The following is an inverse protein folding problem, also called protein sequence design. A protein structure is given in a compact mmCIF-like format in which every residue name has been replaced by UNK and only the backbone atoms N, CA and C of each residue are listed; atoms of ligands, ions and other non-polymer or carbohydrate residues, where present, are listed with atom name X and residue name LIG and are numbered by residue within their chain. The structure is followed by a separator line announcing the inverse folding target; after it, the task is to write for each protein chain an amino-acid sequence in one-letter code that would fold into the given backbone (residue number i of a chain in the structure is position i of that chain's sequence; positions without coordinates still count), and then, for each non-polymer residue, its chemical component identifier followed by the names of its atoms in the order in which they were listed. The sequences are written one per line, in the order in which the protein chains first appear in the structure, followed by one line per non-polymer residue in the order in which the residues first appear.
data_IF_246191628087
#
_entry.id   IF_246191628087
#
_cell.length_a   1.000
_cell.length_b   1.000
_cell.length_c   1.000
_cell.angle_alpha   90.00
_cell.angle_beta   90.00
_cell.angle_gamma   90.00
#
_symmetry.space_group_name_H-M   'P 1'
#
loop_
_entity.id
_entity.type
_entity.pdbx_description
1 polymer ?
#
# COMPACT_ATOMS: atom_id res chain seq x y z
N UNK A 1 10.51 7.89 -1.64
CA UNK A 1 11.60 7.44 -0.48
C UNK A 1 10.15 6.55 0.69
N UNK A 2 10.81 5.40 1.05
CA UNK A 2 10.14 4.21 1.98
C UNK A 2 10.85 3.99 3.12
N UNK A 3 9.76 3.11 3.75
CA UNK A 3 10.41 2.38 5.08
C UNK A 3 9.79 0.31 4.53
N UNK A 4 11.10 -0.15 4.39
CA UNK A 4 10.89 -1.35 3.43
C UNK A 4 10.78 -2.53 4.64
N UNK A 5 10.08 -3.12 5.04
CA UNK A 5 9.96 -4.03 5.86
C UNK A 5 9.95 -5.65 5.38
N UNK A 6 9.54 -6.66 5.84
CA UNK A 6 9.33 -8.20 5.79
C UNK A 6 7.70 -8.26 6.39
N UNK A 7 7.26 -9.04 6.03
CA UNK A 7 6.07 -10.01 6.71
C UNK A 7 6.41 -10.35 7.95
N UNK A 8 5.52 -10.10 8.83
CA UNK A 8 5.51 -10.13 10.54
C UNK A 8 7.18 -9.32 11.33
N UNK A 9 7.08 -8.38 10.05
CA UNK A 9 7.79 -7.46 11.00
C UNK A 9 6.62 -5.81 11.83
N UNK A 10 7.46 -5.75 12.67
CA UNK A 10 6.70 -4.63 13.47
C UNK A 10 6.72 -3.52 12.37
N UNK A 11 6.18 -2.08 12.62
CA UNK A 11 6.47 -1.42 11.26
C UNK A 11 7.16 -0.44 11.23
N UNK A 12 8.45 -1.23 10.88
CA UNK A 12 10.01 -0.39 11.08
C UNK A 12 10.82 -0.86 10.01
N UNK A 13 11.72 -0.72 9.71
CA UNK A 13 12.32 -1.36 8.54
C UNK A 13 13.66 -0.65 8.29
N UNK A 14 14.22 -1.10 7.13
CA UNK A 14 15.22 -0.29 6.09
C UNK A 14 15.02 0.96 5.28
N UNK A 15 15.61 1.93 5.30
CA UNK A 15 14.78 3.21 4.43
C UNK A 15 15.77 3.13 3.10
N UNK A 16 14.52 3.41 2.22
CA UNK A 16 14.81 3.38 0.61
C UNK A 16 14.72 4.72 0.31
N UNK A 17 15.29 5.12 -0.90
CA UNK A 17 14.61 5.98 -1.74
C UNK A 17 14.62 4.68 -3.35
N UNK A 18 13.29 5.38 -3.71
CA UNK A 18 12.43 4.98 -4.84
C UNK A 18 12.64 6.01 -6.05
N UNK A 19 13.65 5.70 -6.98
CA UNK A 19 13.12 6.65 -8.38
C UNK A 19 12.25 5.80 -9.64
N UNK A 20 11.06 5.88 -9.70
CA UNK A 20 10.06 5.21 -10.65
C UNK A 20 10.58 5.40 -12.41
N UNK A 21 11.76 6.53 -12.47
CA UNK A 21 12.09 6.28 -13.85
C UNK A 21 13.14 5.27 -13.88
N UNK A 22 13.83 5.01 -13.09
CA UNK A 22 15.10 4.09 -13.19
C UNK A 22 14.54 2.55 -13.04
N UNK A 23 13.34 2.06 -12.85
CA UNK A 23 12.59 1.34 -13.01
C UNK A 23 11.51 0.96 -11.79
N UNK A 24 10.80 -0.01 -12.19
CA UNK A 24 9.13 -0.69 -11.69
C UNK A 24 9.19 -1.89 -11.67
N UNK A 25 9.87 -2.43 -11.33
CA UNK A 25 9.72 -4.12 -11.18
C UNK A 25 10.33 -3.78 -9.79
N UNK A 26 10.58 -5.37 -9.20
CA UNK A 26 10.88 -5.79 -7.81
C UNK A 26 12.37 -5.43 -8.20
N UNK A 27 13.35 -4.49 -7.02
CA UNK A 27 15.25 -4.21 -7.01
C UNK A 27 15.23 -3.44 -8.32
N UNK A 28 14.28 -2.79 -9.04
CA UNK A 28 14.45 -1.78 -9.80
C UNK A 28 14.16 -0.28 -9.23
N UNK A 29 14.92 0.51 -9.78
CA UNK A 29 14.88 2.20 -9.39
C UNK A 29 15.20 2.25 -7.38
N UNK A 30 15.34 1.26 -6.91
CA UNK A 30 15.23 1.16 -5.01
C UNK A 30 16.93 1.30 -4.86
N UNK A 31 17.09 2.46 -3.83
CA UNK A 31 18.36 2.46 -3.48
C UNK A 31 18.12 2.55 -2.06
N UNK A 32 18.94 1.30 -0.96
CA UNK A 32 19.02 1.76 0.24
C UNK A 32 20.01 2.15 0.71
N UNK A 33 19.20 3.34 1.38
CA UNK A 33 20.23 4.55 1.91
C UNK A 33 21.22 4.23 3.44
N UNK A 34 20.74 2.85 4.10
CA UNK A 34 21.48 2.65 5.63
C UNK A 34 20.76 1.44 5.85
N UNK A 35 21.66 0.62 6.41
CA UNK A 35 22.77 0.77 6.77
C UNK A 35 24.24 0.72 5.18
N UNK A 36 23.09 0.30 4.21
CA UNK A 36 24.00 -0.07 3.07
C UNK A 36 23.47 0.35 1.85
N UNK A 37 24.22 1.09 0.85
CA UNK A 37 23.60 1.07 -0.51
C UNK A 37 23.44 -0.08 -1.63
N UNK A 38 23.33 -0.88 -1.01
CA UNK A 38 23.00 -1.89 -2.05
C UNK A 38 21.22 -2.65 -1.93
N UNK A 39 20.96 -3.80 -3.03
CA UNK A 39 19.61 -4.39 -2.57
C UNK A 39 19.96 -5.39 -1.51
N UNK A 40 18.77 -5.59 -1.11
CA UNK A 40 18.53 -6.62 0.19
C UNK A 40 18.15 -7.85 -0.88
N UNK A 41 18.54 -9.01 -0.48
CA UNK A 41 17.90 -9.81 -0.75
C UNK A 41 16.37 -10.51 -0.65
N UNK A 42 15.70 -10.93 -1.67
CA UNK A 42 14.60 -10.91 -0.64
C UNK A 42 14.10 -12.12 0.19
N UNK A 43 13.40 -11.29 1.03
CA UNK A 43 12.70 -12.39 1.75
C UNK A 43 11.58 -11.66 2.46
N UNK A 44 10.54 -12.88 2.17
CA UNK A 44 9.26 -12.26 2.59
C UNK A 44 9.50 -11.69 4.07
N UNK A 45 9.44 -12.69 5.15
CA UNK A 45 9.84 -12.66 6.68
C UNK A 45 10.93 -12.68 7.01
N UNK A 46 10.80 -11.77 8.14
CA UNK A 46 11.65 -11.30 9.45
C UNK A 46 12.45 -10.44 8.19
N UNK A 47 12.50 -10.03 7.60
CA UNK A 47 13.18 -8.48 6.66
C UNK A 47 13.40 -7.04 7.45
N UNK A 48 14.64 -7.25 7.62
CA UNK A 48 14.84 -5.67 7.65
C UNK A 48 15.12 -5.78 9.80
N UNK A 49 14.66 -6.79 10.59
CA UNK A 49 14.29 -6.86 12.40
C UNK A 49 15.63 -7.14 13.00
N UNK A 50 16.71 -6.87 12.30
CA UNK A 50 18.25 -7.37 13.11
C UNK A 50 18.73 -6.36 12.86
N UNK A 51 18.84 -5.31 12.33
CA UNK A 51 19.75 -4.46 12.51
C UNK A 51 19.17 -2.97 12.50
N UNK A 52 19.88 -1.94 12.18
CA UNK A 52 19.04 -0.39 12.08
C UNK A 52 17.54 -0.29 11.93
N UNK A 53 17.05 0.45 12.29
CA UNK A 53 15.45 0.27 12.34
C UNK A 53 15.09 2.08 12.29
N UNK A 54 14.08 2.02 10.77
CA UNK A 54 13.45 3.17 10.08
C UNK A 54 12.31 3.28 10.22
N UNK A 55 11.59 4.75 10.67
CA UNK A 55 9.92 5.03 10.54
C UNK A 55 10.16 6.35 9.98
N UNK A 56 8.63 6.55 9.14
CA UNK A 56 8.51 8.03 9.12
C UNK A 56 9.38 8.90 8.92
N UNK A 57 9.99 8.50 7.64
CA UNK A 57 10.77 9.21 6.87
C UNK A 57 9.74 10.55 6.05
N UNK A 58 10.56 11.98 6.69
CA UNK A 58 9.51 13.26 6.50
C UNK A 58 11.28 14.13 5.47
N UNK A 59 10.52 13.99 3.75
CA UNK A 59 11.59 14.72 2.97
C UNK A 59 11.53 16.27 3.44
N UNK A 60 13.04 16.58 3.51
CA UNK A 60 13.38 17.67 3.85
C UNK A 60 13.63 18.62 1.78
N UNK A 61 14.51 17.34 1.26
CA UNK A 61 14.57 18.07 0.40
C UNK A 61 14.89 16.60 -0.68
N UNK A 62 15.44 16.84 -1.78
CA UNK A 62 15.74 15.42 -2.51
C UNK A 62 16.67 14.50 -2.05
N UNK A 63 18.00 14.96 -1.01
CA UNK A 63 18.84 14.35 -0.57
C UNK A 63 18.26 14.39 1.43
N UNK A 64 17.87 15.15 1.81
CA UNK A 64 17.74 15.34 2.96
C UNK A 64 16.31 15.14 3.78
N UNK A 65 16.15 14.47 5.01
CA UNK A 65 15.06 14.33 5.60
C UNK A 65 15.14 14.26 7.17
N UNK A 66 14.14 13.71 7.70
CA UNK A 66 13.87 13.75 9.10
C UNK A 66 13.61 12.42 8.93
N UNK A 67 13.87 11.88 9.98
CA UNK A 67 13.61 10.09 10.35
C UNK A 67 13.58 9.45 11.96
N UNK A 68 12.77 8.87 12.04
CA UNK A 68 12.51 8.36 13.20
C UNK A 68 13.46 6.61 13.19
N UNK A 69 14.36 7.03 13.74
CA UNK A 69 15.87 5.91 14.34
C UNK A 69 16.04 5.35 15.14
N UNK A 70 16.16 4.25 15.18
CA UNK A 70 17.10 3.63 16.12
C UNK A 70 17.80 2.21 16.13
N UNK A 71 19.25 2.44 16.33
CA UNK A 71 20.33 1.22 16.27
C UNK A 71 20.41 0.01 16.52
N UNK A 72 19.37 -0.04 17.42
CA UNK A 72 19.03 -1.14 18.08
C UNK A 72 17.68 -1.92 16.99
N UNK A 73 18.12 -3.14 17.12
CA UNK A 73 17.09 -4.49 16.02
C UNK A 73 16.03 -4.56 16.85
N UNK A 74 15.22 -4.90 16.42
CA UNK A 74 13.60 -5.10 17.22
C UNK A 74 14.25 -6.65 18.45
N UNK A 75 14.22 -6.94 18.81
CA UNK A 75 14.78 -7.66 20.26
C UNK A 75 12.89 -8.00 21.31
N UNK A 76 12.71 -8.98 21.31
CA UNK A 76 11.17 -9.34 21.58
C UNK A 76 11.88 -8.87 24.14
N UNK A 77 11.04 -8.00 24.20
CA UNK A 77 10.98 -7.80 25.45
C UNK A 77 11.90 -6.48 25.95
N UNK A 78 12.44 -5.82 24.86
CA UNK A 78 13.52 -4.48 25.12
C UNK A 78 12.63 -3.38 24.27
N UNK A 79 11.90 -2.60 24.78
CA UNK A 79 11.34 -1.30 24.47
C UNK A 79 12.21 -1.02 23.23
N UNK A 80 11.63 -0.85 21.84
CA UNK A 80 12.53 -0.13 21.36
C UNK A 80 12.50 1.61 21.35
N UNK A 81 13.50 2.41 21.56
CA UNK A 81 13.81 3.67 21.70
C UNK A 81 14.10 4.19 20.00
N UNK A 82 13.24 4.75 19.63
CA UNK A 82 13.15 6.05 18.43
C UNK A 82 13.46 7.29 19.05
N UNK A 83 14.84 7.75 18.41
CA UNK A 83 14.56 9.48 18.63
C UNK A 83 15.09 9.80 16.79
N UNK A 84 14.66 11.13 17.21
CA UNK A 84 14.07 12.18 15.45
C UNK A 84 15.80 12.37 14.98
N UNK A 85 16.36 11.90 14.14
CA UNK A 85 17.76 12.66 13.22
C UNK A 85 17.39 12.81 12.26
N UNK A 86 18.15 14.04 11.83
CA UNK A 86 18.64 14.35 10.36
C UNK A 86 19.14 13.67 9.50
N UNK A 87 18.72 13.15 8.38
CA UNK A 87 19.48 12.38 7.53
C UNK A 87 19.85 12.69 5.88
N UNK A 88 21.39 12.09 5.32
CA UNK A 88 21.02 12.62 4.26
C UNK A 88 21.05 11.21 3.12
N UNK A 89 20.91 11.47 1.71
CA UNK A 89 20.96 10.04 1.03
C UNK A 89 22.35 9.22 1.41
N UNK A 90 23.09 9.78 1.64
CA UNK A 90 24.59 8.95 1.53
C UNK A 90 24.78 8.19 3.23
N UNK A 91 23.73 8.41 4.37
CA UNK A 91 23.35 7.80 5.06
C UNK A 91 24.24 8.59 6.51
N UNK A 92 24.62 9.42 6.17
CA UNK A 92 25.04 10.31 7.57
C UNK A 92 23.35 11.10 8.07
N UNK A 93 23.75 11.09 9.87
CA UNK A 93 22.49 11.24 10.02
C UNK A 93 23.39 12.15 11.48
N UNK A 94 22.47 12.74 12.06
CA UNK A 94 22.59 13.58 13.45
C UNK A 94 21.12 13.60 13.99
N UNK A 95 21.21 13.19 15.93
CA UNK A 95 20.91 12.88 16.32
C UNK A 95 19.93 14.51 17.11
N UNK A 96 18.77 14.94 16.42
CA UNK A 96 17.84 15.91 16.20
C UNK A 96 17.19 16.03 17.96
N UNK A 97 16.51 15.01 18.32
CA UNK A 97 15.92 14.80 19.50
C UNK A 97 15.75 13.41 20.06
N UNK A 98 15.43 12.87 21.11
CA UNK A 98 15.15 11.18 21.89
C UNK A 98 14.47 12.37 23.31
N UNK A 99 13.85 10.83 23.88
CA UNK A 99 13.21 10.89 25.22
C UNK A 99 13.63 9.22 25.68
N UNK A 100 14.06 9.15 26.98
CA UNK A 100 14.67 8.02 27.93
C UNK A 100 12.97 6.98 27.87
N UNK A 101 11.96 8.17 27.75
CA UNK A 101 10.80 7.45 28.44
C UNK A 101 9.66 7.06 26.96
N UNK A 102 9.94 7.63 26.32
CA UNK A 102 8.97 7.57 25.01
C UNK A 102 9.66 7.93 23.69
N UNK A 103 9.29 6.32 22.75
CA UNK A 103 9.58 6.67 21.20
C UNK A 103 9.25 7.89 20.48
N UNK A 104 10.57 9.23 19.93
CA UNK A 104 10.28 10.30 19.16
C UNK A 104 9.84 9.42 17.62
N UNK A 105 9.16 10.11 17.23
CA UNK A 105 8.12 9.33 15.75
C UNK A 105 7.77 10.23 15.13
N UNK A 106 6.75 10.25 14.36
CA UNK A 106 6.59 11.12 12.95
C UNK A 106 6.73 12.78 12.46
N UNK A 107 8.16 12.62 12.25
CA UNK A 107 8.80 14.56 12.59
C UNK A 107 7.98 14.66 11.44
N UNK A 108 7.93 15.91 11.87
CA UNK A 108 7.41 16.92 10.66
C UNK A 108 7.68 18.33 10.85
N UNK A 109 8.51 19.13 9.85
CA UNK A 109 8.81 20.35 9.68
C UNK A 109 7.82 21.62 9.67
N UNK A 110 8.22 22.04 10.62
CA UNK A 110 6.85 23.44 11.11
C UNK A 110 7.42 24.58 10.03
N UNK A 111 6.91 24.60 8.75
CA UNK A 111 7.64 25.85 8.14
C UNK A 111 6.41 26.19 7.16
N UNK A 112 6.46 27.69 6.45
CA UNK A 112 5.41 28.23 5.80
C UNK A 112 5.87 27.03 4.12
N UNK A 113 5.00 26.77 3.62
CA UNK A 113 4.66 26.44 2.91
C UNK A 113 4.06 26.43 1.62
N UNK A 114 4.06 26.54 0.33
CA UNK A 114 3.10 27.01 -1.05
C UNK A 114 1.84 26.22 -0.75
N UNK A 115 1.09 26.55 -0.68
CA UNK A 115 -0.06 25.67 -0.60
C UNK A 115 -0.27 24.98 -2.23
N UNK A 116 -0.63 23.83 -1.86
CA UNK A 116 -0.82 22.56 -3.05
C UNK A 116 -1.69 22.97 -4.14
N UNK A 117 -1.78 22.72 -5.64
CA UNK A 117 -3.21 23.24 -6.10
C UNK A 117 -4.05 21.97 -6.15
N UNK A 118 -4.77 22.65 -5.62
CA UNK A 118 -6.31 22.03 -5.55
C UNK A 118 -6.86 21.74 -7.03
N UNK A 119 -6.82 20.84 -7.46
CA UNK A 119 -7.72 20.34 -8.65
C UNK A 119 -9.60 19.96 -7.80
N UNK A 120 -9.95 20.51 -8.83
CA UNK A 120 -11.24 20.80 -8.53
C UNK A 120 -12.03 19.28 -8.48
N UNK A 121 -12.97 18.79 -8.03
CA UNK A 121 -13.27 17.60 -7.49
C UNK A 121 -14.36 17.33 -9.13
N UNK A 122 -14.37 16.06 -10.12
CA UNK A 122 -14.83 15.72 -10.93
C UNK A 122 -15.93 15.03 -10.62
N UNK A 123 -16.08 14.55 -9.07
CA UNK A 123 -17.41 13.62 -8.66
C UNK A 123 -18.53 14.65 -8.88
N UNK A 124 -19.25 14.45 -9.21
CA UNK A 124 -20.76 14.53 -9.65
C UNK A 124 -21.91 14.11 -8.28
N UNK A 125 -21.63 14.92 -7.05
CA UNK A 125 -22.03 14.16 -6.29
C UNK A 125 -24.14 13.91 -6.44
N UNK A 126 -24.62 14.53 -7.18
CA UNK A 126 -26.10 14.98 -7.49
C UNK A 126 -26.91 13.16 -8.45
N UNK A 127 -25.41 13.07 -8.92
CA UNK A 127 -25.73 11.77 -9.97
C UNK A 127 -25.82 10.33 -8.77
N UNK A 128 -26.63 9.62 -9.10
CA UNK A 128 -27.49 8.26 -8.43
C UNK A 128 -26.45 6.83 -8.99
N UNK A 129 -25.69 7.49 -10.52
CA UNK A 129 -25.18 6.63 -11.55
C UNK A 129 -23.61 7.19 -11.71
N UNK A 130 -22.70 5.66 -12.40
CA UNK A 130 -21.48 6.51 -12.86
C UNK A 130 -21.63 5.39 -14.38
N UNK A 131 -20.42 5.48 -14.96
CA UNK A 131 -20.02 4.44 -16.40
C UNK A 131 -18.77 4.67 -16.12
N UNK A 132 -18.69 2.66 -16.67
CA UNK A 132 -17.55 2.31 -16.83
C UNK A 132 -17.66 2.29 -18.39
N UNK A 133 -16.47 2.37 -18.33
CA UNK A 133 -16.00 2.00 -20.18
C UNK A 133 -14.50 1.09 -19.53
N UNK A 134 -14.35 -0.09 -20.82
CA UNK A 134 -13.35 -0.70 -20.81
C UNK A 134 -13.28 -1.29 -22.30
N UNK A 135 -11.95 -1.19 -22.27
CA UNK A 135 -11.60 -0.70 -24.29
C UNK A 135 -11.57 -2.55 -24.48
N UNK A 136 -11.25 -3.04 -23.75
CA UNK A 136 -10.64 -4.99 -24.19
C UNK A 136 -10.34 -5.15 -23.02
N UNK A 137 -11.16 -6.21 -23.14
CA UNK A 137 -11.30 -7.35 -21.95
C UNK A 137 -10.58 -8.50 -21.41
N UNK A 138 -9.87 -8.73 -22.49
CA UNK A 138 -9.01 -9.51 -23.25
C UNK A 138 -6.99 -8.98 -23.16
N UNK A 139 -7.68 -7.60 -23.26
CA UNK A 139 -5.77 -7.19 -22.62
C UNK A 139 -5.53 -7.31 -20.84
N UNK A 140 -4.29 -7.51 -20.75
CA UNK A 140 -3.58 -7.88 -19.91
C UNK A 140 -3.45 -9.61 -19.73
N UNK A 141 -2.92 -9.93 -18.12
CA UNK A 141 -2.46 -11.30 -18.41
C UNK A 141 -4.12 -11.92 -17.53
N UNK A 142 -4.16 -11.33 -17.02
CA UNK A 142 -6.24 -12.36 -16.27
C UNK A 142 -6.89 -13.25 -17.41
N UNK A 143 -7.04 -12.91 -18.41
CA UNK A 143 -7.58 -13.69 -19.86
C UNK A 143 -6.15 -14.28 -21.02
N UNK A 144 -4.88 -14.40 -20.06
CA UNK A 144 -4.51 -14.92 -21.01
C UNK A 144 -4.63 -15.98 -21.78
N UNK A 145 -4.60 -16.18 -23.08
CA UNK A 145 -4.88 -17.29 -23.57
C UNK A 145 -6.18 -17.73 -23.93
N UNK A 146 -7.12 -16.68 -23.65
CA UNK A 146 -8.61 -16.74 -23.83
C UNK A 146 -9.02 -16.14 -25.51
N UNK A 147 -9.54 -17.19 -25.88
CA UNK A 147 -9.62 -16.51 -27.78
C UNK A 147 -10.71 -15.11 -27.36
N UNK A 148 -10.40 -13.89 -28.42
CA UNK A 148 -11.42 -13.33 -28.37
C UNK A 148 -13.04 -13.83 -29.23
N UNK A 149 -14.04 -13.09 -28.20
CA UNK A 149 -14.80 -13.42 -28.53
C UNK A 149 -15.41 -14.54 -27.37
N UNK A 150 -14.70 -15.25 -26.98
CA UNK A 150 -15.38 -16.28 -25.65
C UNK A 150 -16.23 -16.13 -24.85
N UNK A 151 -15.83 -14.74 -24.32
CA UNK A 151 -16.33 -14.43 -22.87
C UNK A 151 -17.42 -12.81 -23.79
N UNK A 152 -19.34 -13.51 -23.10
CA UNK A 152 -20.07 -13.03 -23.81
C UNK A 152 -20.47 -11.48 -22.78
N UNK A 153 -20.46 -12.18 -21.50
CA UNK A 153 -21.13 -11.14 -20.66
C UNK A 153 -20.19 -10.63 -19.49
N UNK A 154 -20.31 -9.47 -18.87
CA UNK A 154 -19.44 -9.31 -17.51
C UNK A 154 -20.30 -9.13 -16.41
N UNK A 155 -20.22 -9.54 -15.06
CA UNK A 155 -21.07 -9.33 -14.08
C UNK A 155 -20.71 -7.94 -13.29
N UNK A 156 -21.51 -6.90 -12.98
CA UNK A 156 -20.99 -6.01 -12.33
C UNK A 156 -21.34 -6.97 -10.77
N UNK A 157 -20.21 -6.69 -9.53
CA UNK A 157 -20.40 -7.21 -8.61
C UNK A 157 -19.73 -6.10 -7.25
N UNK A 158 -20.91 -6.21 -6.37
CA UNK A 158 -20.67 -5.21 -5.17
C UNK A 158 -20.13 -6.36 -4.28
N UNK A 159 -19.15 -5.98 -3.63
CA UNK A 159 -18.53 -6.74 -2.28
C UNK A 159 -19.00 -5.61 -1.14
N UNK A 160 -19.79 -6.82 -0.28
CA UNK A 160 -20.15 -6.38 0.94
C UNK A 160 -18.76 -6.37 1.97
N UNK A 161 -18.92 -5.80 2.84
CA UNK A 161 -17.61 -5.15 3.20
C UNK A 161 -17.92 -5.92 4.75
N UNK A 162 -17.40 -7.11 5.11
CA UNK A 162 -17.19 -7.83 6.67
C UNK A 162 -19.14 -7.91 6.89
N UNK A 163 -19.46 -8.88 6.20
CA UNK A 163 -20.76 -9.23 6.64
C UNK A 163 -20.71 -10.13 7.68
N UNK A 164 -21.00 -9.67 8.90
CA UNK A 164 -20.99 -10.79 10.44
C UNK A 164 -21.69 -12.30 10.13
N UNK A 165 -20.89 -13.08 10.52
CA UNK A 165 -21.03 -14.36 10.63
C UNK A 165 -20.56 -15.10 9.33
N UNK A 166 -19.72 -14.46 8.27
CA UNK A 166 -19.29 -15.33 7.51
C UNK A 166 -17.40 -14.82 7.54
N UNK A 167 -17.40 -16.55 7.28
CA UNK A 167 -15.78 -16.80 7.38
C UNK A 167 -14.96 -16.46 8.87
N UNK A 168 -15.70 -16.69 9.80
CA UNK A 168 -15.07 -16.51 10.58
C UNK A 168 -14.14 -17.34 11.50
N UNK A 169 -13.06 -16.81 11.52
CA UNK A 169 -11.45 -17.47 11.97
C UNK A 169 -11.58 -16.82 13.52
N UNK A 170 -11.04 -18.02 14.01
CA UNK A 170 -11.11 -18.17 15.68
C UNK A 170 -12.27 -17.52 16.68
N UNK A 171 -13.73 -17.51 16.30
CA UNK A 171 -14.86 -17.52 17.18
C UNK A 171 -15.24 -16.03 17.73
N UNK A 172 -14.07 -15.38 17.41
CA UNK A 172 -14.41 -13.48 17.92
C UNK A 172 -14.77 -12.80 17.16
N UNK A 173 -14.28 -12.85 16.04
CA UNK A 173 -14.52 -11.96 14.61
C UNK A 173 -15.79 -11.72 14.19
N UNK A 174 -16.63 -10.44 14.98
CA UNK A 174 -17.99 -10.32 14.72
C UNK A 174 -17.88 -9.58 13.83
N UNK A 175 -17.11 -8.88 12.51
CA UNK A 175 -16.85 -8.30 11.68
C UNK A 175 -16.90 -8.83 10.37
N UNK A 176 -17.32 -9.76 10.30
CA UNK A 176 -17.29 -10.87 8.75
C UNK A 176 -15.98 -11.52 8.58
N UNK A 177 -15.39 -12.40 9.07
CA UNK A 177 -14.88 -13.37 9.20
C UNK A 177 -13.16 -13.80 8.30
N UNK A 178 -13.22 -12.39 7.82
CA UNK A 178 -11.63 -12.31 7.09
C UNK A 178 -10.63 -11.58 8.61
N UNK A 179 -9.84 -12.11 8.57
CA UNK A 179 -8.80 -11.06 9.63
C UNK A 179 -8.66 -9.94 9.01
N UNK A 180 -8.86 -9.11 10.13
CA UNK A 180 -9.30 -7.52 9.89
C UNK A 180 -8.02 -6.98 9.32
N UNK A 181 -7.03 -7.21 9.26
CA UNK A 181 -5.55 -7.29 8.53
C UNK A 181 -5.73 -7.34 7.12
N UNK A 182 -6.50 -8.42 6.73
CA UNK A 182 -6.88 -8.57 5.21
C UNK A 182 -7.21 -7.84 4.43
N UNK A 183 -6.51 -7.53 3.24
CA UNK A 183 -7.86 -6.65 2.64
C UNK A 183 -8.91 -7.53 1.80
N UNK A 184 -10.02 -6.75 1.28
CA UNK A 184 -11.37 -7.06 1.12
C UNK A 184 -11.04 -7.72 -0.17
N UNK A 185 -11.01 -8.92 -0.40
CA UNK A 185 -11.13 -10.18 -1.89
C UNK A 185 -11.64 -10.51 -2.43
N UNK A 186 -11.65 -9.74 -4.19
CA UNK A 186 -12.06 -10.22 -5.56
C UNK A 186 -12.05 -11.37 -5.81
N UNK A 187 -11.15 -12.18 -5.24
CA UNK A 187 -11.34 -13.64 -5.96
C UNK A 187 -12.25 -14.89 -5.41
N UNK A 188 -12.33 -15.73 -6.71
CA UNK A 188 -13.60 -16.71 -6.27
C UNK A 188 -13.20 -17.26 -4.72
N UNK A 189 -12.01 -17.43 -4.25
CA UNK A 189 -11.88 -18.01 -2.53
C UNK A 189 -11.91 -17.04 -1.73
N UNK A 190 -12.15 -15.95 -1.91
CA UNK A 190 -12.31 -14.55 -1.10
C UNK A 190 -13.37 -14.72 -0.29
N UNK A 191 -13.39 -15.03 0.86
CA UNK A 191 -14.10 -14.82 2.21
C UNK A 191 -15.70 -13.73 1.78
N UNK A 192 -15.35 -12.92 1.87
CA UNK A 192 -16.22 -11.60 1.39
C UNK A 192 -17.32 -11.81 0.41
N UNK A 193 -18.44 -11.32 1.01
CA UNK A 193 -19.63 -11.58 0.22
C UNK A 193 -20.01 -10.66 -0.89
N UNK A 194 -20.58 -11.31 -1.66
CA UNK A 194 -20.41 -10.90 -3.12
C UNK A 194 -21.91 -10.88 -4.04
N UNK A 195 -22.57 -9.50 -3.90
CA UNK A 195 -23.83 -8.72 -4.87
C UNK A 195 -23.46 -8.84 -5.69
N UNK A 196 -24.67 -9.30 -6.97
CA UNK A 196 -24.82 -8.99 -7.82
C UNK A 196 -25.71 -8.23 -8.34
N UNK A 197 -25.34 -7.13 -9.09
CA UNK A 197 -25.99 -5.68 -9.59
C UNK A 197 -26.32 -5.79 -10.71
N UNK A 198 -25.63 -6.67 -11.74
CA UNK A 198 -26.30 -6.43 -12.98
C UNK A 198 -25.12 -7.18 -13.83
N UNK A 199 -25.66 -7.34 -14.66
CA UNK A 199 -24.42 -8.17 -15.99
C UNK A 199 -24.77 -7.19 -17.41
N UNK A 200 -23.46 -7.28 -17.77
CA UNK A 200 -23.64 -6.08 -19.18
C UNK A 200 -22.80 -7.17 -20.24
N UNK A 201 -23.28 -6.75 -21.54
CA UNK A 201 -22.74 -7.10 -22.41
C UNK A 201 -20.78 -6.92 -23.05
N UNK A 202 -20.30 -7.84 -23.63
CA UNK A 202 -19.16 -7.89 -24.27
C UNK A 202 -19.24 -7.69 -25.74
N UNK A 203 -18.30 -6.42 -25.92
CA UNK A 203 -19.22 -6.34 -28.01
C UNK A 203 -17.86 -7.27 -28.17
N UNK A 204 -18.18 -7.37 -29.64
CA UNK A 204 -17.15 -8.21 -30.66
C UNK A 204 -15.49 -7.52 -30.77
N UNK A 205 -15.54 -6.63 -30.61
CA UNK A 205 -13.89 -5.93 -29.98
C UNK A 205 -13.18 -6.51 -28.95
N UNK A 206 -14.32 -6.65 -28.01
CA UNK A 206 -13.46 -6.75 -26.36
C UNK A 206 -14.05 -5.52 -25.54
N UNK A 207 -14.39 -4.32 -25.99
CA UNK A 207 -15.48 -3.32 -25.06
C UNK A 207 -15.74 -3.75 -24.47
N UNK A 208 -16.62 -2.89 -23.30
CA UNK A 208 -17.89 -2.86 -22.79
C UNK A 208 -17.89 -1.45 -22.08
N UNK A 209 -18.92 -0.97 -22.21
CA UNK A 209 -20.08 0.14 -21.42
C UNK A 209 -21.19 0.20 -21.05
N UNK A 210 -20.78 0.50 -19.65
CA UNK A 210 -21.86 0.21 -18.96
C UNK A 210 -22.04 1.15 -17.82
N UNK A 211 -23.47 1.18 -17.37
CA UNK A 211 -23.52 1.66 -16.35
C UNK A 211 -24.05 1.14 -14.84
N UNK A 212 -23.31 1.76 -13.53
CA UNK A 212 -23.16 1.08 -12.41
C UNK A 212 -23.69 2.33 -11.43
N UNK A 213 -24.53 1.81 -10.57
CA UNK A 213 -25.00 2.73 -9.23
C UNK A 213 -23.64 3.25 -8.49
N UNK A 214 -24.13 4.66 -8.10
CA UNK A 214 -22.71 5.09 -7.09
C UNK A 214 -23.46 4.92 -6.07
N UNK A 215 -22.10 5.54 -5.05
CA UNK A 215 -21.75 4.75 -3.87
C UNK A 215 -22.02 3.64 -3.32
N UNK A 216 -21.48 2.29 -4.26
CA UNK A 216 -21.21 1.36 -3.80
C UNK A 216 -20.13 1.02 -4.20
#
# INVERSE_FOLDING_TARGET
MGVFMGHHTPQHGKLGIIDPEAGRDENEGVMFVAPVHKPEPERIDGYGKFTDQFQHPFPLSETEFLISYTPLGYYVGHPMEFGVYWMNADGERELLVSDTRISCNQPVLVAPRKRPFRRSSSVDYTKNEGVYYMQNIYEGNGLKGVKPGTIKQLRVVEIQFRAAGVGEVNGNDKGGGAIMSSPVGVGNAAWDVKRVLGVTEVQPDGSAFFKVPARK
#
